data_IF_952677096431
#
_entry.id   IF_952677096431
#
_cell.length_a   1.000
_cell.length_b   1.000
_cell.length_c   1.000
_cell.angle_alpha   90.00
_cell.angle_beta   90.00
_cell.angle_gamma   90.00
#
_symmetry.space_group_name_H-M   'P 1'
#
loop_
_entity.id
_entity.type
_entity.pdbx_description
1 polymer ?
#
# COMPACT_ATOMS: atom_id res chain seq x y z
N UNK A 1 -17.73 14.76 8.03
CA UNK A 1 -15.47 14.09 8.84
C UNK A 1 -15.27 13.27 8.17
N UNK A 2 -14.22 13.24 7.02
CA UNK A 2 -13.37 11.85 6.58
C UNK A 2 -13.42 10.67 7.78
N UNK A 3 -14.00 9.74 7.58
CA UNK A 3 -14.23 8.44 8.26
C UNK A 3 -12.87 7.45 8.07
N UNK A 4 -12.84 7.92 6.95
CA UNK A 4 -10.82 6.96 6.63
C UNK A 4 -9.51 7.35 7.26
N UNK A 5 -9.62 8.80 7.84
CA UNK A 5 -8.56 9.05 8.56
C UNK A 5 -8.07 8.31 9.87
N UNK A 6 -9.48 7.91 10.84
CA UNK A 6 -9.88 7.30 11.48
C UNK A 6 -9.12 5.51 11.70
N UNK A 7 -8.68 5.33 10.56
CA UNK A 7 -8.45 3.64 10.71
C UNK A 7 -7.17 3.31 10.21
N UNK A 8 -5.89 5.05 10.00
CA UNK A 8 -4.46 5.10 10.07
C UNK A 8 -4.13 5.85 11.07
N UNK A 9 -3.05 5.30 11.18
CA UNK A 9 -1.93 5.48 12.45
C UNK A 9 -0.79 6.19 11.76
N UNK A 10 -0.17 7.34 12.95
CA UNK A 10 0.83 7.88 12.80
C UNK A 10 1.97 6.58 12.45
N UNK A 11 2.23 5.87 13.28
CA UNK A 11 2.87 4.53 13.07
C UNK A 11 2.65 3.33 12.15
N UNK A 12 2.15 3.47 11.16
CA UNK A 12 1.80 2.96 9.93
C UNK A 12 2.24 3.41 8.96
N UNK A 13 2.36 4.39 8.47
CA UNK A 13 3.12 5.63 8.01
C UNK A 13 4.50 5.58 7.06
N UNK A 14 4.87 4.87 6.16
CA UNK A 14 6.03 5.26 5.86
C UNK A 14 6.43 6.18 4.92
N UNK A 15 7.05 7.27 4.91
CA UNK A 15 7.13 8.46 3.85
C UNK A 15 8.24 7.75 2.83
N UNK A 16 9.06 6.95 3.13
CA UNK A 16 10.08 6.44 2.43
C UNK A 16 10.44 4.88 2.25
N UNK A 17 9.29 4.10 1.35
CA UNK A 17 9.72 2.61 1.61
C UNK A 17 11.19 2.15 1.20
N UNK A 18 11.75 1.37 2.01
CA UNK A 18 13.05 0.18 1.91
C UNK A 18 13.09 -0.57 0.95
N UNK A 19 11.87 -0.91 -0.02
CA UNK A 19 12.07 -1.57 -0.96
C UNK A 19 12.25 -1.22 -2.26
N UNK A 20 13.27 -1.37 -3.18
CA UNK A 20 13.40 -0.43 -4.07
C UNK A 20 13.46 -0.84 -5.77
N UNK A 21 13.07 -0.47 -6.43
CA UNK A 21 13.02 -1.05 -7.53
C UNK A 21 13.54 -2.28 -9.08
N UNK A 22 15.11 -1.87 -8.18
CA UNK A 22 16.22 -2.76 -8.80
C UNK A 22 16.69 -3.18 -7.44
N UNK A 23 17.55 -4.84 -7.49
CA UNK A 23 18.71 -4.66 -6.54
C UNK A 23 19.90 -4.17 -5.97
N UNK A 24 19.83 -3.62 -5.14
CA UNK A 24 21.37 -2.92 -4.92
C UNK A 24 22.60 -3.41 -5.46
N UNK A 25 22.95 -4.96 -5.26
CA UNK A 25 23.88 -5.44 -5.89
C UNK A 25 24.47 -6.44 -7.23
N UNK A 26 23.24 -5.73 -8.02
CA UNK A 26 23.03 -6.54 -9.34
C UNK A 26 23.29 -4.94 -10.56
N UNK A 27 24.48 -5.63 -11.51
CA UNK A 27 24.68 -4.41 -12.25
C UNK A 27 23.52 -4.17 -13.25
N UNK A 28 23.36 -3.01 -13.87
CA UNK A 28 22.67 -2.59 -14.62
C UNK A 28 22.22 -3.72 -15.81
N UNK A 29 23.57 -4.00 -16.27
CA UNK A 29 23.02 -4.72 -17.23
C UNK A 29 22.91 -6.35 -17.32
N UNK A 30 22.45 -6.94 -16.13
CA UNK A 30 22.01 -8.05 -15.90
C UNK A 30 21.15 -8.09 -15.41
N UNK A 31 20.43 -6.80 -14.75
CA UNK A 31 18.92 -6.58 -14.43
C UNK A 31 17.84 -6.30 -15.17
N UNK A 32 16.63 -7.06 -15.99
CA UNK A 32 15.80 -6.80 -16.24
C UNK A 32 14.66 -5.70 -15.21
N UNK A 33 14.38 -5.00 -15.10
CA UNK A 33 13.40 -4.36 -13.86
C UNK A 33 12.37 -4.86 -13.71
N UNK A 34 11.54 -4.97 -15.40
CA UNK A 34 10.41 -5.12 -15.83
C UNK A 34 10.06 -7.33 -15.49
N UNK A 35 11.53 -7.95 -15.49
CA UNK A 35 11.39 -9.11 -15.52
C UNK A 35 10.86 -9.98 -14.37
N UNK A 36 10.22 -11.02 -14.22
CA UNK A 36 9.27 -12.01 -13.71
C UNK A 36 10.12 -11.86 -11.93
N UNK A 37 11.72 -12.20 -11.99
CA UNK A 37 11.62 -12.51 -10.95
C UNK A 37 12.06 -10.67 -9.94
N UNK A 38 12.28 -10.06 -10.97
CA UNK A 38 12.44 -8.69 -10.12
C UNK A 38 10.76 -8.38 -9.63
N UNK A 39 9.89 -8.38 -10.48
CA UNK A 39 8.82 -8.08 -10.19
C UNK A 39 7.89 -8.85 -9.01
N UNK A 40 8.12 -9.91 -8.97
CA UNK A 40 8.03 -10.71 -8.06
C UNK A 40 8.82 -10.74 -6.29
N UNK A 41 10.17 -10.16 -6.78
CA UNK A 41 11.24 -10.05 -5.52
C UNK A 41 10.36 -8.52 -4.97
N UNK A 42 9.89 -7.50 -5.49
CA UNK A 42 9.19 -6.06 -5.49
C UNK A 42 8.48 -6.28 -4.46
N UNK A 43 7.22 -7.13 -5.02
CA UNK A 43 5.94 -7.83 -4.51
C UNK A 43 6.14 -8.32 -3.32
N UNK A 44 7.39 -9.17 -3.37
CA UNK A 44 7.16 -10.20 -1.96
C UNK A 44 7.76 -8.71 -0.60
N UNK A 45 8.98 -8.12 -0.96
CA UNK A 45 9.74 -6.88 -0.60
C UNK A 45 8.43 -5.85 -0.01
N UNK A 46 7.64 -5.12 -0.80
CA UNK A 46 6.53 -4.52 -0.31
C UNK A 46 5.56 -5.34 0.33
N UNK A 47 4.69 -6.36 -0.10
CA UNK A 47 4.36 -6.57 1.34
C UNK A 47 4.68 -7.31 2.65
N UNK A 48 5.80 -7.19 2.57
CA UNK A 48 7.01 -7.31 4.01
C UNK A 48 6.62 -6.15 4.97
N UNK A 49 7.14 -5.09 4.13
CA UNK A 49 6.91 -3.89 4.76
C UNK A 49 5.33 -3.32 5.24
N UNK A 50 4.22 -3.78 4.48
CA UNK A 50 3.10 -3.36 4.78
C UNK A 50 2.66 -4.26 5.87
N UNK A 51 3.18 -5.39 5.86
CA UNK A 51 2.60 -6.32 6.93
C UNK A 51 3.71 -5.74 8.17
N UNK A 52 4.67 -5.19 8.62
CA UNK A 52 5.32 -4.55 9.53
C UNK A 52 4.42 -2.99 9.53
N UNK A 53 4.41 -2.48 8.75
CA UNK A 53 3.41 -0.90 8.93
C UNK A 53 1.58 -1.55 9.75
N UNK A 54 1.77 -2.55 9.26
CA UNK A 54 0.25 -3.55 10.11
C UNK A 54 0.65 -3.62 11.60
N UNK A 55 1.46 -4.58 12.05
CA UNK A 55 2.22 -5.01 13.17
C UNK A 55 2.21 -4.10 14.10
N UNK A 56 2.73 -2.56 13.94
CA UNK A 56 3.44 -2.00 14.58
C UNK A 56 2.03 -1.43 15.29
N UNK A 57 1.08 -1.62 14.76
CA UNK A 57 -0.57 -1.61 16.19
C UNK A 57 -0.84 -2.15 17.11
N UNK A 58 -0.35 -3.08 17.50
CA UNK A 58 -0.28 -4.35 18.15
C UNK A 58 -1.76 -5.22 17.63
N UNK A 59 -2.25 -4.78 16.84
CA UNK A 59 -3.42 -5.49 16.56
C UNK A 59 -3.63 -6.88 15.60
N UNK A 60 -2.25 -6.99 15.26
CA UNK A 60 -1.98 -8.02 14.29
C UNK A 60 -2.33 -9.47 15.07
N UNK A 61 -2.66 -10.66 15.03
CA UNK A 61 -2.60 -11.62 15.55
C UNK A 61 -1.23 -12.46 15.21
N UNK A 62 -1.49 -12.33 13.69
CA UNK A 62 0.18 -13.08 13.46
C UNK A 62 0.60 -12.71 12.16
N UNK A 63 1.70 -12.41 12.26
CA UNK A 63 2.48 -11.26 11.46
C UNK A 63 2.80 -12.26 9.89
N UNK A 64 2.94 -13.73 9.93
CA UNK A 64 3.26 -14.34 9.12
C UNK A 64 2.43 -14.91 8.30
N UNK A 65 1.03 -15.15 8.64
CA UNK A 65 0.08 -15.50 8.74
C UNK A 65 -0.41 -14.07 8.09
N UNK A 66 -0.73 -12.97 7.76
CA UNK A 66 -0.85 -12.07 7.31
C UNK A 66 -0.02 -11.85 5.86
N UNK A 67 0.98 -12.07 6.00
CA UNK A 67 2.03 -11.63 5.31
C UNK A 67 1.28 -12.74 3.92
N UNK A 68 1.52 -14.36 4.19
CA UNK A 68 0.69 -14.98 3.44
C UNK A 68 -0.93 -14.99 2.68
N UNK A 69 -1.47 -14.57 3.60
CA UNK A 69 -2.89 -14.00 2.94
C UNK A 69 -2.85 -12.79 2.30
N UNK A 70 -1.88 -11.09 2.02
CA UNK A 70 -1.63 -10.32 1.92
C UNK A 70 -0.58 -10.97 0.71
N UNK A 71 0.21 -11.41 0.77
CA UNK A 71 0.45 -12.26 -0.32
C UNK A 71 -0.38 -13.07 -1.42
N UNK A 72 -0.75 -13.95 -0.78
CA UNK A 72 -1.72 -15.15 -1.68
C UNK A 72 -3.10 -13.87 -2.54
N UNK A 73 -2.92 -13.07 -1.80
CA UNK A 73 -4.06 -12.02 -2.30
C UNK A 73 -3.65 -10.98 -3.64
N UNK A 74 -2.33 -10.26 -3.67
CA UNK A 74 -1.47 -9.87 -4.53
C UNK A 74 -1.26 -10.56 -5.78
N UNK A 75 -1.00 -12.30 -5.64
CA UNK A 75 -0.45 -12.83 -6.61
C UNK A 75 -2.08 -13.28 -7.20
N UNK A 76 -2.58 -13.33 -7.12
CA UNK A 76 -3.89 -13.86 -7.30
C UNK A 76 -4.35 -12.80 -8.40
N UNK A 77 -4.38 -11.35 -8.17
CA UNK A 77 -4.76 -10.50 -9.37
C UNK A 77 -4.00 -9.01 -8.63
N UNK A 78 -3.08 -8.45 -9.43
CA UNK A 78 -2.90 -7.11 -8.56
C UNK A 78 -3.60 -6.10 -8.55
N UNK A 79 -3.10 -5.21 -7.25
CA UNK A 79 -3.91 -3.78 -6.39
C UNK A 79 -3.88 -2.74 -7.36
N UNK A 80 -2.53 -2.70 -7.99
CA UNK A 80 -2.11 -1.32 -9.25
C UNK A 80 -3.43 -0.95 -9.53
N UNK A 81 -3.61 0.48 -9.28
CA UNK A 81 -4.87 0.80 -10.07
C UNK A 81 -4.44 1.61 -11.04
N UNK A 82 -3.48 1.89 -11.50
CA UNK A 82 -2.77 3.28 -12.29
C UNK A 82 -2.43 4.33 -11.37
N UNK A 83 -1.94 5.53 -11.82
CA UNK A 83 -1.56 6.77 -11.88
C UNK A 83 -0.78 6.73 -10.79
N UNK A 84 0.08 5.47 -10.92
CA UNK A 84 1.34 5.77 -9.69
C UNK A 84 0.79 5.01 -8.65
N UNK A 85 -0.49 4.19 -8.29
CA UNK A 85 -1.12 3.89 -7.11
C UNK A 85 -1.37 2.75 -6.93
N UNK A 86 -1.23 2.30 -5.86
CA UNK A 86 -2.16 0.66 -5.43
C UNK A 86 -2.33 0.70 -4.39
N UNK A 87 -3.29 -0.02 -4.30
CA UNK A 87 -4.41 -0.08 -3.05
C UNK A 87 -4.24 -2.10 -2.21
N UNK A 88 -2.96 -2.29 -2.22
CA UNK A 88 -3.12 -3.75 -1.20
C UNK A 88 -3.52 -4.18 -0.10
N UNK A 89 -4.56 -4.79 -0.37
CA UNK A 89 -5.62 -5.26 0.21
C UNK A 89 -6.08 -7.05 0.51
N UNK A 90 -6.55 -7.07 1.94
CA UNK A 90 -6.94 -8.71 1.53
C UNK A 90 -8.10 -8.50 3.15
N UNK A 91 -9.03 -9.73 3.20
CA UNK A 91 -9.87 -10.04 4.53
C UNK A 91 -9.12 -11.22 5.00
N UNK A 92 -8.85 -10.64 6.05
CA UNK A 92 -7.89 -11.79 6.96
C UNK A 92 -8.79 -11.52 8.66
N UNK A 93 -8.24 -13.20 8.69
CA UNK A 93 -9.11 -13.57 10.65
C UNK A 93 -7.72 -12.48 11.23
N UNK A 94 -6.30 -12.21 10.95
CA UNK A 94 -5.36 -11.82 11.12
C UNK A 94 -5.68 -10.64 12.59
N UNK A 95 -6.80 -10.00 12.05
CA UNK A 95 -7.09 -8.89 12.73
C UNK A 95 -8.63 -8.45 12.93
N UNK A 96 -8.69 -7.92 13.99
CA UNK A 96 -10.25 -8.01 14.04
C UNK A 96 -11.43 -6.40 14.23
N UNK A 97 -10.23 -5.57 13.80
CA UNK A 97 -10.60 -4.38 12.83
C UNK A 97 -10.59 -3.61 12.09
N UNK A 98 -10.77 -2.94 11.21
CA UNK A 98 -10.31 -2.58 9.66
C UNK A 98 -9.24 -1.75 9.99
N UNK A 99 -7.84 -1.79 9.36
CA UNK A 99 -6.56 -1.08 9.58
C UNK A 99 -6.30 -0.54 8.08
N UNK A 100 -5.60 0.46 8.27
CA UNK A 100 -5.44 1.22 6.78
C UNK A 100 -3.44 1.51 7.18
N UNK A 101 -2.63 1.41 6.44
CA UNK A 101 -1.41 1.62 6.42
C UNK A 101 -0.74 2.50 4.97
N UNK A 102 -0.09 3.51 5.16
CA UNK A 102 0.26 4.04 3.93
C UNK A 102 1.87 4.17 4.11
N UNK A 103 2.41 3.89 2.36
CA UNK A 103 3.98 4.05 1.99
C UNK A 103 4.28 4.24 0.78
N UNK A 104 5.07 5.49 0.74
CA UNK A 104 5.70 6.01 -0.39
C UNK A 104 6.67 5.18 -1.09
N UNK A 105 7.25 5.47 -2.53
CA UNK A 105 8.55 4.89 -2.75
C UNK A 105 8.84 6.16 -4.01
N UNK A 106 9.92 7.22 -3.51
CA UNK A 106 10.01 8.34 -4.35
C UNK A 106 10.38 7.53 -5.75
N UNK A 107 11.04 7.05 -5.88
CA UNK A 107 11.88 6.66 -6.92
C UNK A 107 10.71 5.77 -7.73
N UNK A 108 9.92 5.34 -6.87
CA UNK A 108 8.72 4.36 -7.95
C UNK A 108 9.18 2.95 -8.35
N UNK A 109 7.85 2.10 -7.60
CA UNK A 109 8.15 0.48 -7.65
C UNK A 109 7.14 -0.34 -9.12
N UNK A 110 8.16 -0.99 -10.30
CA UNK A 110 7.13 -2.22 -11.13
C UNK A 110 6.79 -2.55 -10.28
N UNK A 111 5.24 -2.55 -10.06
CA UNK A 111 4.17 -3.24 -9.71
C UNK A 111 3.31 -4.15 -10.43
N UNK A 112 3.23 -4.54 -11.88
CA UNK A 112 2.31 -4.72 -12.49
C UNK A 112 1.23 -3.68 -12.54
N UNK A 113 1.47 -2.13 -12.66
CA UNK A 113 0.35 -1.80 -13.03
C UNK A 113 -0.49 -1.65 -14.59
N UNK A 114 -1.92 -1.30 -14.33
CA UNK A 114 -2.62 -1.61 -15.83
C UNK A 114 -1.72 -0.21 -16.91
N UNK A 115 -1.51 0.66 -16.70
CA UNK A 115 -0.77 1.61 -17.60
C UNK A 115 0.51 1.35 -17.57
N UNK A 116 1.29 0.54 -16.97
CA UNK A 116 2.69 -0.05 -17.50
C UNK A 116 3.76 0.92 -16.64
N UNK A 117 2.94 2.12 -15.72
CA UNK A 117 3.70 2.84 -14.52
C UNK A 117 3.90 2.93 -13.50
N UNK A 118 5.41 3.27 -12.95
CA UNK A 118 5.43 3.05 -11.73
C UNK A 118 4.63 2.98 -10.99
N UNK A 119 5.01 2.39 -9.62
CA UNK A 119 3.91 2.81 -8.40
C UNK A 119 4.68 3.53 -7.33
N UNK A 120 4.24 5.05 -7.19
CA UNK A 120 4.68 5.24 -5.75
C UNK A 120 3.79 5.29 -4.46
N UNK A 121 2.39 5.15 -4.36
CA UNK A 121 1.81 5.63 -3.68
C UNK A 121 0.93 3.85 -3.32
N UNK A 122 1.24 3.63 -2.27
CA UNK A 122 0.52 2.42 -1.39
C UNK A 122 -0.64 2.55 -0.47
N UNK A 123 -1.34 2.41 -0.31
CA UNK A 123 -2.85 2.26 0.30
C UNK A 123 -3.02 1.48 0.65
N UNK A 124 -2.58 0.46 2.17
CA UNK A 124 -2.49 -1.18 2.55
C UNK A 124 -3.90 -1.12 2.97
N UNK A 125 -4.80 -1.93 3.00
CA UNK A 125 -6.22 -2.28 3.55
C UNK A 125 -6.33 -3.79 4.27
N UNK A 126 -6.49 -3.80 5.30
CA UNK A 126 -7.07 -5.23 6.13
C UNK A 126 -8.23 -5.31 6.84
N UNK A 127 -9.07 -5.82 6.73
CA UNK A 127 -10.32 -6.00 7.63
C UNK A 127 -10.61 -7.66 7.55
N UNK A 128 -11.34 -7.77 8.74
CA UNK A 128 -12.13 -9.11 8.93
C UNK A 128 -12.45 -9.29 8.10
N UNK A 129 -13.38 -10.56 7.62
CA UNK A 129 -13.77 -11.22 6.37
C UNK A 129 -15.05 -11.13 6.95
N UNK A 130 -16.01 -10.53 8.22
CA UNK A 130 -16.89 -10.10 8.07
C UNK A 130 -17.30 -8.63 8.36
N UNK A 131 -16.56 -7.45 7.97
CA UNK A 131 -16.42 -6.19 8.02
C UNK A 131 -16.56 -5.37 6.55
N UNK A 132 -17.67 -6.19 5.60
CA UNK A 132 -17.43 -5.47 4.50
C UNK A 132 -18.29 -3.97 3.78
N UNK A 133 -18.62 -3.72 4.48
CA UNK A 133 -19.41 -2.52 4.62
C UNK A 133 -18.44 -1.19 5.02
N UNK A 134 -17.72 -1.39 6.11
CA UNK A 134 -16.47 -0.54 6.20
C UNK A 134 -15.25 -0.84 5.16
N UNK A 135 -15.23 -1.98 4.65
CA UNK A 135 -13.82 -2.12 3.36
C UNK A 135 -14.94 -1.76 2.36
N UNK A 136 -15.78 -1.62 1.93
CA UNK A 136 -16.04 -1.25 0.59
C UNK A 136 -17.02 0.34 0.77
N UNK A 137 -17.08 0.96 1.98
CA UNK A 137 -17.04 2.38 1.65
C UNK A 137 -15.85 3.03 1.98
N UNK A 138 -15.17 2.76 2.29
CA UNK A 138 -13.28 3.22 2.83
C UNK A 138 -12.59 2.82 1.44
N UNK A 139 -12.59 1.24 0.68
CA UNK A 139 -12.25 1.49 -1.23
C UNK A 139 -12.71 2.58 -1.93
N UNK A 140 -14.40 2.60 -1.92
CA UNK A 140 -14.53 3.45 -2.75
C UNK A 140 -14.72 4.97 -2.27
N UNK A 141 -14.10 5.08 -1.14
CA UNK A 141 -14.05 6.83 -0.98
C UNK A 141 -12.33 7.08 -1.09
N UNK A 142 -11.68 6.08 -1.16
CA UNK A 142 -9.91 6.01 -1.15
C UNK A 142 -9.72 5.99 -2.88
N UNK A 143 -10.65 5.28 -3.68
CA UNK A 143 -10.50 5.39 -5.03
C UNK A 143 -11.20 6.87 -5.54
N UNK A 144 -11.75 7.33 -4.76
CA UNK A 144 -12.29 8.62 -5.43
C UNK A 144 -11.61 10.07 -5.23
N UNK A 145 -10.84 9.83 -3.77
CA UNK A 145 -9.99 10.87 -3.48
C UNK A 145 -8.69 10.42 -4.72
N UNK A 146 -8.64 9.36 -4.99
CA UNK A 146 -7.12 9.13 -5.48
C UNK A 146 -6.90 9.38 -7.29
N UNK A 147 -8.46 9.56 -7.77
CA UNK A 147 -8.50 9.78 -8.80
C UNK A 147 -8.18 11.17 -9.45
N UNK A 148 -8.06 11.86 -8.44
CA UNK A 148 -7.66 13.22 -8.94
C UNK A 148 -5.90 13.51 -9.19
N UNK A 149 -5.68 14.12 -9.87
CA UNK A 149 -4.02 14.24 -10.45
C UNK A 149 -3.28 14.75 -8.92
N UNK A 150 -4.02 16.00 -9.04
CA UNK A 150 -3.46 16.85 -8.03
C UNK A 150 -3.64 16.40 -6.77
N UNK A 151 -3.84 15.38 -6.04
CA UNK A 151 -4.03 14.89 -4.85
C UNK A 151 -2.75 13.56 -4.82
N UNK A 152 -2.26 13.38 -5.63
CA UNK A 152 -1.13 11.98 -6.26
C UNK A 152 -0.21 13.11 -5.60
N UNK A 153 -0.21 14.48 -6.38
CA UNK A 153 0.84 15.17 -6.03
C UNK A 153 1.11 15.78 -4.30
N UNK A 154 0.08 16.32 -3.97
CA UNK A 154 0.03 16.47 -2.17
C UNK A 154 0.36 15.61 -1.39
N UNK A 155 0.10 14.24 -1.94
CA UNK A 155 0.82 13.02 -0.90
C UNK A 155 2.27 12.57 -1.16
N UNK A 156 2.79 12.56 -2.55
CA UNK A 156 4.21 12.93 -2.76
C UNK A 156 4.81 14.01 -2.32
N UNK A 157 4.62 15.30 -1.76
CA UNK A 157 5.01 16.45 -1.33
C UNK A 157 5.01 16.16 0.48
N UNK A 158 4.42 15.48 1.22
CA UNK A 158 4.34 15.66 2.30
C UNK A 158 5.67 14.86 2.88
N UNK A 159 5.89 15.56 4.11
CA UNK A 159 7.30 15.34 4.84
C UNK A 159 7.15 14.85 6.16
N UNK A 160 5.76 15.08 6.57
CA UNK A 160 5.73 13.85 7.76
C UNK A 160 4.27 13.44 7.86
N UNK A 161 4.17 11.70 8.65
CA UNK A 161 2.70 11.64 8.98
C UNK A 161 2.02 11.78 8.71
N UNK A 162 1.98 13.49 9.47
CA UNK A 162 0.59 14.36 9.54
C UNK A 162 0.05 15.20 9.01
N UNK A 163 0.91 15.17 8.18
CA UNK A 163 0.21 15.85 6.53
C UNK A 163 -0.62 14.31 5.61
N UNK A 164 -0.03 13.43 6.10
CA UNK A 164 -0.95 12.25 5.23
C UNK A 164 -2.40 11.83 5.87
N UNK A 165 -2.00 12.64 7.42
CA UNK A 165 -3.03 12.21 8.11
C UNK A 165 -4.25 13.09 7.54
N UNK A 166 -3.72 14.58 7.54
CA UNK A 166 -4.29 15.89 7.09
C UNK A 166 -5.25 15.59 5.91
N UNK A 167 -4.54 15.27 4.86
CA UNK A 167 -4.78 15.04 3.68
C UNK A 167 -6.26 14.16 3.31
N UNK A 168 -5.77 12.84 4.12
CA UNK A 168 -7.07 11.93 4.31
C UNK A 168 -8.46 12.50 4.76
N UNK A 169 -7.97 13.28 5.66
CA UNK A 169 -8.88 14.04 6.84
C UNK A 169 -9.80 15.34 5.48
N UNK A 170 -9.10 15.79 5.23
CA UNK A 170 -9.64 17.13 3.96
C UNK A 170 -10.04 17.13 2.95
N UNK A 171 -9.33 16.18 2.06
CA UNK A 171 -10.09 15.11 0.80
C UNK A 171 -11.32 14.63 0.82
N UNK A 172 -11.73 15.29 -0.07
CA UNK A 172 -13.76 13.90 -0.02
C UNK A 172 -13.27 13.93 -1.35
#
# INVERSE_FOLDING_TARGET
MSTIRRFLRPESIRLELRTRAAPEDVLPEDSDPLGEKNLNRVRDGLVEELCELFDVTGEVANRSRLFRDLHNREKKAGTAVGGGIAMPHVRTLQTREFLMCFGRSTEGLPFRAPDDEPVHLFFGLISPPYEDRIYLRVYRHLATILMAPEHFQEFMQAQEPSEVLRLLETLQ
#
